data_IF_823423230168
#
_entry.id   IF_823423230168
#
_cell.length_a   1.000
_cell.length_b   1.000
_cell.length_c   1.000
_cell.angle_alpha   90.00
_cell.angle_beta   90.00
_cell.angle_gamma   90.00
#
_symmetry.space_group_name_H-M   'P 1'
#
loop_
_entity.id
_entity.type
_entity.pdbx_description
1 polymer ?
#
# COMPACT_ATOMS: atom_id res chain seq x y z
N UNK A 1 -2.37 5.19 -7.25
CA UNK A 1 -3.46 6.15 -5.86
C UNK A 1 -3.44 6.78 -5.21
N UNK A 2 -2.13 6.64 -4.31
CA UNK A 2 -1.61 7.16 -3.78
C UNK A 2 -0.77 9.02 -4.19
N UNK A 3 -0.01 8.94 -5.63
CA UNK A 3 0.17 9.81 -6.25
C UNK A 3 -0.81 10.55 -6.81
N UNK A 4 -2.02 10.57 -7.04
CA UNK A 4 -3.21 11.01 -7.07
C UNK A 4 -4.08 11.83 -6.18
N UNK A 5 -3.79 11.23 -4.95
CA UNK A 5 -4.61 12.06 -3.78
C UNK A 5 -3.75 13.16 -3.32
N UNK A 6 -2.27 12.94 -3.67
CA UNK A 6 -0.90 14.33 -3.42
C UNK A 6 -1.57 15.14 -4.54
N UNK A 7 -1.70 14.69 -5.64
CA UNK A 7 -1.92 15.85 -6.75
C UNK A 7 -3.42 16.92 -6.22
N UNK A 8 -4.17 16.00 -5.91
CA UNK A 8 -5.79 16.18 -5.42
C UNK A 8 -5.32 17.69 -4.05
N UNK A 9 -4.23 17.15 -3.44
CA UNK A 9 -4.25 17.63 -2.00
C UNK A 9 -3.34 19.29 -3.26
N UNK A 10 -2.29 19.12 -3.65
CA UNK A 10 -2.12 20.08 -4.17
C UNK A 10 -2.27 21.17 -4.78
N UNK A 11 -4.05 20.67 -5.53
CA UNK A 11 -5.05 21.26 -6.07
C UNK A 11 -5.69 21.70 -5.64
N UNK A 12 -6.06 21.32 -4.32
CA UNK A 12 -7.21 22.36 -3.57
C UNK A 12 -6.27 23.19 -2.03
N UNK A 13 -4.90 23.22 -2.68
CA UNK A 13 -3.99 23.97 -1.74
C UNK A 13 -3.64 25.09 -2.49
N UNK A 14 -3.63 24.95 -3.79
CA UNK A 14 -4.29 26.08 -4.91
C UNK A 14 -4.88 27.05 -4.98
N UNK A 15 -6.22 25.99 -4.77
CA UNK A 15 -7.47 27.02 -4.89
C UNK A 15 -7.94 27.60 -3.41
N UNK A 16 -7.02 27.67 -2.61
CA UNK A 16 -7.28 27.77 -1.22
C UNK A 16 -8.12 29.33 -1.38
N UNK A 17 -9.04 29.32 -0.04
CA UNK A 17 -10.26 30.15 0.73
C UNK A 17 -9.40 31.66 0.88
N UNK A 18 -8.33 31.70 0.89
CA UNK A 18 -8.14 33.23 0.84
C UNK A 18 -8.10 34.11 -0.20
N UNK A 19 -8.24 33.20 -1.39
CA UNK A 19 -8.94 34.38 -2.65
C UNK A 19 -10.55 34.94 -2.47
N UNK A 20 -11.40 34.33 -1.53
CA UNK A 20 -12.42 34.86 -0.89
C UNK A 20 -12.16 36.49 0.06
N UNK A 21 -11.34 36.82 0.28
CA UNK A 21 -10.88 37.88 1.15
C UNK A 21 -11.58 39.57 0.59
N UNK A 22 -12.13 39.40 -0.85
CA UNK A 22 -12.88 40.96 -1.43
C UNK A 22 -14.33 40.54 -0.75
N UNK A 23 -14.52 39.12 -1.12
CA UNK A 23 -16.00 38.63 -0.42
C UNK A 23 -16.51 38.75 1.04
N UNK A 24 -15.56 38.52 1.96
CA UNK A 24 -15.86 38.50 3.40
C UNK A 24 -15.43 39.79 3.95
N UNK A 25 -14.92 40.44 3.12
CA UNK A 25 -14.55 42.06 3.68
C UNK A 25 -14.05 41.89 5.49
N UNK A 26 -14.26 43.04 6.01
CA UNK A 26 -13.49 43.64 7.40
C UNK A 26 -14.25 42.51 8.10
N UNK A 27 -15.43 42.19 8.40
CA UNK A 27 -16.70 41.42 8.97
C UNK A 27 -16.56 40.27 9.03
N UNK A 28 -16.11 39.31 8.02
CA UNK A 28 -15.35 37.94 8.22
C UNK A 28 -14.50 37.90 8.03
N UNK A 29 -13.50 38.55 8.24
CA UNK A 29 -11.86 38.18 8.49
C UNK A 29 -11.33 37.00 9.59
N UNK A 30 -12.29 37.20 10.97
CA UNK A 30 -11.94 35.70 11.52
C UNK A 30 -12.85 34.53 11.07
N UNK A 31 -13.92 34.19 10.26
CA UNK A 31 -14.02 33.40 9.71
C UNK A 31 -13.10 32.73 8.50
N UNK A 32 -12.44 33.75 7.72
CA UNK A 32 -11.97 33.76 6.60
C UNK A 32 -10.50 33.05 6.94
N UNK A 33 -10.47 33.35 8.31
CA UNK A 33 -9.02 33.07 8.72
C UNK A 33 -9.00 31.59 9.34
N UNK A 34 -10.31 31.45 9.94
CA UNK A 34 -10.54 29.93 10.35
C UNK A 34 -10.72 28.76 9.58
N UNK A 35 -11.23 29.06 8.45
CA UNK A 35 -11.50 28.63 7.12
C UNK A 35 -10.38 27.98 6.57
N UNK A 36 -9.42 29.14 6.42
CA UNK A 36 -8.11 29.12 5.72
C UNK A 36 -7.38 28.38 6.62
N UNK A 37 -7.33 28.27 8.09
CA UNK A 37 -6.77 27.33 8.83
C UNK A 37 -7.20 26.19 8.73
N UNK A 38 -8.66 25.69 8.44
CA UNK A 38 -9.19 24.40 8.73
C UNK A 38 -8.47 23.40 7.46
N UNK A 39 -8.88 24.54 5.96
CA UNK A 39 -7.93 24.01 4.78
C UNK A 39 -6.88 23.99 4.57
N UNK A 40 -6.03 24.38 5.55
CA UNK A 40 -4.50 24.46 5.27
C UNK A 40 -4.39 22.98 6.05
N UNK A 41 -4.93 22.97 7.25
CA UNK A 41 -4.88 21.14 8.18
C UNK A 41 -5.59 19.88 7.32
N UNK A 42 -5.94 20.06 7.22
CA UNK A 42 -7.30 19.30 5.58
C UNK A 42 -5.91 18.98 4.56
N UNK A 43 -5.97 19.94 4.08
CA UNK A 43 -4.36 19.63 2.75
C UNK A 43 -3.49 18.96 3.20
N UNK A 44 -2.99 19.50 4.40
CA UNK A 44 -2.33 18.53 5.36
C UNK A 44 -2.13 16.87 5.54
N UNK A 45 -3.43 17.07 6.26
CA UNK A 45 -4.49 15.83 6.47
C UNK A 45 -4.25 14.98 5.82
N UNK A 46 -4.44 15.25 4.06
CA UNK A 46 -4.70 14.59 2.76
C UNK A 46 -2.92 14.16 2.07
N UNK A 47 -2.29 15.18 2.26
CA UNK A 47 -0.86 14.66 2.15
C UNK A 47 -0.45 13.16 2.85
N UNK A 48 -0.42 13.66 3.86
CA UNK A 48 -0.28 12.39 5.23
C UNK A 48 -0.94 10.75 4.76
N UNK A 49 -2.42 11.03 4.25
CA UNK A 49 -3.17 9.95 4.03
C UNK A 49 -2.54 9.46 2.76
N UNK A 50 -2.08 10.37 2.00
CA UNK A 50 -1.25 10.01 0.39
C UNK A 50 -0.05 9.28 0.76
N UNK A 51 1.17 9.83 1.84
CA UNK A 51 2.23 8.35 2.53
C UNK A 51 1.46 7.40 2.63
N UNK A 52 0.78 7.15 3.88
CA UNK A 52 -0.01 6.10 4.06
C UNK A 52 -0.44 4.94 3.23
N UNK A 53 -1.05 5.49 2.54
CA UNK A 53 -1.31 4.92 1.15
C UNK A 53 -0.17 4.21 0.29
N UNK A 54 0.32 4.94 0.34
CA UNK A 54 2.04 4.42 -0.62
C UNK A 54 2.74 3.55 0.25
N UNK A 55 2.84 3.29 1.44
CA UNK A 55 3.37 2.88 2.81
C UNK A 55 2.53 1.18 2.27
N UNK A 56 1.12 1.64 2.56
CA UNK A 56 0.87 -0.03 2.38
C UNK A 56 0.57 -0.58 1.02
N UNK A 57 0.76 0.02 0.15
CA UNK A 57 1.14 -0.61 -1.07
C UNK A 57 2.02 -1.12 -1.50
N UNK A 58 3.83 -0.59 -1.15
CA UNK A 58 4.58 -1.28 -1.22
C UNK A 58 4.13 -2.73 -0.06
N UNK A 59 4.19 -2.09 1.46
CA UNK A 59 4.20 -3.57 2.34
C UNK A 59 3.28 -4.77 1.70
N UNK A 60 2.53 -4.08 0.95
CA UNK A 60 1.16 -5.45 0.37
C UNK A 60 2.31 -6.15 -0.83
N UNK A 61 2.80 -5.35 -1.87
CA UNK A 61 3.81 -5.78 -2.47
C UNK A 61 4.79 -6.74 -2.19
N UNK A 62 5.54 -6.54 -1.21
CA UNK A 62 6.46 -7.21 -0.27
C UNK A 62 5.76 -8.56 0.22
N UNK A 63 5.02 -8.26 0.53
CA UNK A 63 4.16 -9.63 1.13
C UNK A 63 3.48 -10.52 0.32
N UNK A 64 2.76 -10.07 -0.91
CA UNK A 64 2.51 -10.70 -2.10
C UNK A 64 3.90 -11.54 -2.71
N UNK A 65 5.38 -10.82 -3.03
CA UNK A 65 6.24 -11.53 -3.10
C UNK A 65 6.64 -12.65 -2.31
N UNK A 66 6.91 -11.98 -0.83
CA UNK A 66 7.28 -13.06 0.09
C UNK A 66 6.09 -14.24 0.10
N UNK A 67 5.18 -14.30 0.03
CA UNK A 67 4.00 -15.05 -0.06
C UNK A 67 4.59 -16.06 -1.19
N UNK A 68 4.80 -15.64 -2.77
CA UNK A 68 5.08 -16.65 -3.75
C UNK A 68 6.22 -16.97 -3.79
N UNK A 69 7.46 -16.63 -3.16
CA UNK A 69 8.67 -17.20 -2.94
C UNK A 69 8.45 -18.67 -1.98
N UNK A 70 7.63 -18.50 -1.06
CA UNK A 70 6.86 -19.51 0.31
C UNK A 70 6.46 -20.33 -0.21
N UNK A 71 5.38 -19.95 -1.22
CA UNK A 71 4.84 -21.20 -2.14
C UNK A 71 5.44 -21.71 -2.79
N UNK A 72 6.28 -21.26 -3.77
CA UNK A 72 7.35 -22.05 -4.71
C UNK A 72 8.32 -22.69 -4.13
N UNK A 73 8.63 -22.48 -2.65
CA UNK A 73 10.06 -23.02 -2.28
C UNK A 73 9.08 -24.20 -1.75
N UNK A 74 7.82 -24.34 -0.95
CA UNK A 74 7.08 -25.12 -0.39
C UNK A 74 6.76 -26.27 -1.64
N UNK A 75 6.10 -25.62 -2.64
CA UNK A 75 6.61 -26.60 -3.83
C UNK A 75 7.42 -27.75 -4.24
N UNK A 76 8.58 -26.73 -4.11
CA UNK A 76 10.17 -27.71 -4.45
C UNK A 76 10.17 -28.94 -3.25
N UNK A 77 9.89 -28.50 -1.94
CA UNK A 77 10.45 -29.60 -1.08
C UNK A 77 9.76 -30.51 -1.18
N UNK A 78 7.90 -30.80 -1.22
CA UNK A 78 6.90 -31.27 -1.58
C UNK A 78 7.26 -32.08 -2.99
N UNK A 79 7.93 -31.71 -3.69
CA UNK A 79 8.10 -32.28 -4.61
C UNK A 79 9.12 -33.37 -4.84
N UNK A 80 10.10 -32.76 -4.04
CA UNK A 80 11.41 -33.65 -3.95
C UNK A 80 11.10 -34.55 -2.97
N UNK A 81 10.23 -34.23 -2.06
CA UNK A 81 10.05 -35.23 -0.58
C UNK A 81 9.37 -36.37 -1.72
N UNK A 82 8.24 -36.33 -2.38
CA UNK A 82 7.21 -37.09 -3.30
C UNK A 82 8.56 -37.78 -4.36
N UNK A 83 9.65 -37.10 -4.92
CA UNK A 83 10.15 -38.17 -5.23
C UNK A 83 11.22 -39.04 -4.74
N UNK A 84 12.11 -38.71 -3.37
CA UNK A 84 12.86 -39.52 -2.07
C UNK A 84 11.76 -40.53 -2.00
N UNK A 85 10.64 -40.59 -1.92
CA UNK A 85 9.23 -41.76 -1.47
C UNK A 85 9.26 -42.81 -2.59
N UNK A 86 9.05 -42.34 -3.75
CA UNK A 86 9.18 -43.22 -5.26
C UNK A 86 10.11 -43.87 -5.11
N UNK A 87 11.44 -43.02 -5.31
CA UNK A 87 12.74 -43.83 -5.06
C UNK A 87 12.81 -44.90 -4.04
N UNK A 88 12.55 -44.81 -3.08
CA UNK A 88 12.55 -45.99 -1.62
C UNK A 88 11.43 -46.18 -2.00
N UNK A 89 10.46 -46.58 -2.92
CA UNK A 89 9.68 -47.85 -2.72
C UNK A 89 9.74 -48.62 -3.98
N UNK A 90 10.94 -48.34 -5.01
CA UNK A 90 11.31 -48.86 -5.80
C UNK A 90 12.34 -49.74 -5.59
N UNK A 91 13.61 -49.45 -4.81
CA UNK A 91 14.32 -49.96 -4.00
C UNK A 91 13.85 -50.90 -3.15
N UNK A 92 12.30 -50.83 -2.35
CA UNK A 92 12.19 -51.67 -1.86
C UNK A 92 11.75 -53.24 -2.61
N UNK A 93 10.55 -52.35 -3.86
CA UNK A 93 10.40 -53.78 -4.48
C UNK A 93 12.11 -55.12 -4.99
N UNK A 94 12.99 -54.24 -5.34
CA UNK A 94 14.06 -54.91 -5.92
C UNK A 94 14.87 -55.37 -5.02
N UNK A 95 14.87 -55.53 -3.63
CA UNK A 95 15.15 -55.94 -2.37
C UNK A 95 13.77 -57.62 -2.35
N UNK A 96 13.07 -57.32 -2.64
CA UNK A 96 11.92 -58.32 -2.29
C UNK A 96 12.09 -59.46 -3.45
N UNK A 97 12.63 -59.17 -4.70
CA UNK A 97 13.05 -60.32 -5.87
C UNK A 97 14.41 -60.86 -5.61
N UNK A 98 14.79 -60.86 -4.38
CA UNK A 98 16.27 -61.27 -4.12
C UNK A 98 16.42 -62.59 -3.26
#
# INVERSE_FOLDING_TARGET
MAEQIAAASAAAAACGPAVLAPVFGLIGQEFLGAVTGTHLAHTDAVVRLASTVASIGSAATASAVSYALTDAGTGATVAASAADTTAASAAGIAQDER
#
